data_IF_720360996082
#
_entry.id   IF_720360996082
#
_cell.length_a   1.000
_cell.length_b   1.000
_cell.length_c   1.000
_cell.angle_alpha   90.00
_cell.angle_beta   90.00
_cell.angle_gamma   90.00
#
_symmetry.space_group_name_H-M   'P 1'
#
loop_
_entity.id
_entity.type
_entity.pdbx_description
1 polymer ?
#
# COMPACT_ATOMS: atom_id res chain seq x y z
N UNK A 1 -15.51 -1.49 -32.84
CA UNK A 1 -14.16 -2.22 -32.51
C UNK A 1 -12.88 -1.73 -32.82
N UNK A 2 -12.56 -0.23 -32.54
CA UNK A 2 -11.22 0.03 -32.63
C UNK A 2 -10.94 0.10 -31.06
N UNK A 3 -9.70 -0.68 -31.15
CA UNK A 3 -8.95 -0.87 -29.75
C UNK A 3 -8.69 0.26 -29.16
N UNK A 4 -9.31 -0.24 -27.65
CA UNK A 4 -9.25 1.03 -26.69
C UNK A 4 -7.42 1.35 -26.61
N UNK A 5 -7.02 2.21 -27.17
CA UNK A 5 -5.51 2.78 -27.20
C UNK A 5 -5.98 3.93 -25.64
N UNK A 6 -6.56 3.42 -24.92
CA UNK A 6 -6.70 3.85 -23.18
C UNK A 6 -4.99 4.08 -23.08
N UNK A 7 -4.48 5.18 -23.51
CA UNK A 7 -2.86 4.91 -23.03
C UNK A 7 -3.32 5.10 -21.30
N UNK A 8 -2.46 3.73 -20.71
CA UNK A 8 -2.96 3.82 -19.59
C UNK A 8 -1.95 5.05 -18.13
N UNK A 9 -2.39 5.71 -18.23
CA UNK A 9 -1.80 6.79 -17.40
C UNK A 9 -0.68 5.86 -16.70
N UNK A 10 0.58 5.50 -16.82
CA UNK A 10 1.27 4.41 -16.21
C UNK A 10 1.88 5.56 -14.70
N UNK A 11 0.64 5.34 -14.09
CA UNK A 11 0.92 5.64 -12.30
C UNK A 11 2.25 5.03 -11.37
N UNK A 12 3.26 5.17 -11.91
CA UNK A 12 4.31 4.71 -11.03
C UNK A 12 5.05 5.57 -9.80
N UNK A 13 5.02 4.16 -8.88
CA UNK A 13 4.80 4.70 -7.47
C UNK A 13 6.26 3.91 -6.93
N UNK A 14 7.04 4.68 -5.96
CA UNK A 14 7.71 4.28 -4.84
C UNK A 14 7.65 3.96 -3.93
N UNK A 15 7.99 2.53 -3.40
CA UNK A 15 7.24 2.07 -2.31
C UNK A 15 7.96 3.00 -0.54
N UNK A 16 8.00 3.10 -0.04
CA UNK A 16 8.18 3.46 0.90
C UNK A 16 8.11 2.50 2.60
N UNK A 17 8.11 1.24 1.93
CA UNK A 17 8.14 -0.37 3.36
C UNK A 17 7.95 -1.14 2.72
N UNK A 18 8.65 -2.25 2.72
CA UNK A 18 8.71 -3.58 2.57
C UNK A 18 7.12 -4.38 2.96
N UNK A 19 7.00 -5.26 1.51
CA UNK A 19 5.51 -6.07 1.83
C UNK A 19 6.23 -7.60 1.45
N UNK A 20 5.84 -8.43 1.94
CA UNK A 20 6.33 -9.35 2.25
C UNK A 20 5.00 -10.87 2.08
N UNK A 21 4.28 -11.47 1.13
CA UNK A 21 3.17 -12.03 1.17
C UNK A 21 3.57 -12.90 1.74
N UNK A 22 3.73 -14.01 2.14
CA UNK A 22 4.67 -15.48 2.62
C UNK A 22 4.26 -15.29 4.42
N UNK A 23 4.42 -13.80 4.73
CA UNK A 23 4.57 -13.39 6.44
C UNK A 23 2.56 -12.63 6.27
N UNK A 24 2.13 -12.27 5.70
CA UNK A 24 0.53 -11.71 5.48
C UNK A 24 -0.48 -12.52 5.84
N UNK A 25 -0.99 -12.60 6.46
CA UNK A 25 -2.38 -13.39 7.12
C UNK A 25 -3.46 -13.41 6.43
N UNK A 26 -3.55 -11.92 5.74
CA UNK A 26 -5.02 -11.07 5.16
C UNK A 26 -5.00 -11.22 3.78
N UNK A 27 -3.98 -11.74 3.22
CA UNK A 27 -4.25 -11.57 1.54
C UNK A 27 -4.61 -13.10 1.27
N UNK A 28 -5.56 -12.88 0.17
CA UNK A 28 -6.39 -13.58 -0.21
C UNK A 28 -5.70 -15.09 -0.63
N UNK A 29 -4.36 -14.95 -1.71
CA UNK A 29 -3.86 -16.23 -1.99
C UNK A 29 -2.19 -15.98 -1.81
N UNK A 30 -0.98 -16.34 -1.22
CA UNK A 30 0.15 -15.19 -1.10
C UNK A 30 0.88 -15.75 -2.25
N UNK A 31 0.79 -16.81 -3.30
CA UNK A 31 1.14 -16.59 -4.99
C UNK A 31 0.59 -15.22 -5.33
N UNK A 32 -0.65 -14.70 -4.96
CA UNK A 32 -0.87 -13.63 -5.52
C UNK A 32 -0.35 -11.97 -5.59
N UNK A 33 0.45 -12.34 -4.26
CA UNK A 33 1.22 -11.44 -3.82
C UNK A 33 2.07 -10.91 -4.32
N UNK A 34 2.50 -9.23 -4.65
CA UNK A 34 4.04 -8.99 -4.86
C UNK A 34 4.87 -8.70 -3.84
N UNK A 35 5.85 -9.25 -3.79
CA UNK A 35 6.84 -8.90 -2.91
C UNK A 35 7.95 -7.66 -3.17
N UNK A 36 8.16 -7.02 -2.04
CA UNK A 36 8.73 -5.55 -2.60
C UNK A 36 9.51 -5.30 -1.38
N UNK A 37 10.55 -4.65 -1.79
CA UNK A 37 11.36 -3.57 -0.50
C UNK A 37 10.68 -2.06 -1.22
N UNK A 38 11.55 -1.60 0.50
CA UNK A 38 11.64 0.03 0.74
C UNK A 38 12.70 0.54 -0.60
N UNK A 39 12.11 1.46 -1.76
CA UNK A 39 12.90 2.26 -3.17
C UNK A 39 12.69 1.69 -4.28
N UNK A 40 11.85 -0.01 -4.27
CA UNK A 40 10.94 -0.33 -5.11
C UNK A 40 10.25 0.26 -6.07
N UNK A 41 9.90 0.30 -7.71
CA UNK A 41 9.84 1.30 -8.15
C UNK A 41 8.39 0.32 -8.97
N UNK A 42 7.03 0.53 -8.56
CA UNK A 42 5.93 -0.47 -9.13
C UNK A 42 4.94 0.39 -9.74
N UNK A 43 4.59 0.01 -11.06
CA UNK A 43 3.54 0.64 -11.67
C UNK A 43 2.19 -0.09 -11.08
N UNK A 44 1.37 0.67 -10.95
CA UNK A 44 0.11 0.30 -10.18
C UNK A 44 -0.73 0.33 -11.55
N UNK A 45 -1.32 -0.99 -11.82
CA UNK A 45 -2.39 -1.24 -12.90
C UNK A 45 -3.75 -0.92 -12.33
N UNK A 46 -4.42 -1.08 -11.34
CA UNK A 46 -5.48 -1.25 -10.72
C UNK A 46 -5.75 -0.76 -9.09
N UNK A 47 -5.92 0.56 -8.78
CA UNK A 47 -6.14 1.03 -7.59
C UNK A 47 -7.76 1.08 -7.06
N UNK A 48 -8.70 0.35 -7.40
CA UNK A 48 -9.89 0.52 -7.46
C UNK A 48 -10.29 -0.38 -5.84
N UNK A 49 -9.92 -1.44 -5.58
CA UNK A 49 -10.25 -1.67 -4.12
C UNK A 49 -9.01 -1.12 -3.19
N UNK A 50 -10.15 -0.62 -2.13
CA UNK A 50 -9.27 -0.22 -1.13
C UNK A 50 -8.52 -1.35 0.12
N UNK A 51 -8.33 -2.14 -0.07
CA UNK A 51 -7.38 -2.92 0.42
C UNK A 51 -6.07 -3.92 -0.29
N UNK A 52 -6.64 -3.59 -1.54
CA UNK A 52 -5.05 -4.42 -2.57
C UNK A 52 -5.36 -3.97 -3.77
N UNK A 53 -4.46 -2.95 -4.07
CA UNK A 53 -3.70 -2.94 -5.45
C UNK A 53 -3.65 -3.87 -6.06
N UNK A 54 -3.12 -3.59 -7.54
CA UNK A 54 -2.88 -4.81 -8.78
C UNK A 54 -1.59 -3.52 -9.40
N UNK A 55 -0.51 -3.99 -9.04
CA UNK A 55 0.91 -3.81 -9.16
C UNK A 55 1.56 -4.75 -9.74
N UNK A 56 2.78 -4.14 -10.11
CA UNK A 56 3.89 -4.91 -11.26
C UNK A 56 5.08 -3.98 -11.44
N UNK A 57 6.14 -4.67 -10.85
CA UNK A 57 7.56 -4.17 -11.42
C UNK A 57 7.22 -3.35 -12.68
N UNK A 58 7.82 -2.01 -12.44
CA UNK A 58 8.77 -1.69 -14.22
C UNK A 58 9.77 -2.92 -14.93
N UNK A 59 8.75 -2.96 -16.13
CA UNK A 59 9.19 -3.65 -17.00
C UNK A 59 10.00 -2.86 -17.97
N UNK A 60 10.71 -3.26 -18.77
CA UNK A 60 11.03 -2.79 -20.34
C UNK A 60 9.82 -2.45 -21.22
N UNK A 61 10.42 -1.59 -22.32
CA UNK A 61 8.88 -1.06 -22.83
C UNK A 61 7.91 -1.92 -23.21
N UNK A 62 8.14 -2.89 -23.28
CA UNK A 62 7.81 -4.57 -24.18
C UNK A 62 6.57 -5.57 -22.54
N UNK A 63 7.01 -4.51 -21.62
CA UNK A 63 6.11 -5.59 -20.56
C UNK A 63 6.57 -6.50 -19.67
N UNK A 64 7.72 -7.11 -20.64
CA UNK A 64 8.49 -8.22 -20.39
C UNK A 64 9.31 -8.53 -19.40
N UNK A 65 9.48 -9.40 -18.66
CA UNK A 65 10.72 -9.29 -17.26
C UNK A 65 11.86 -10.00 -18.23
N UNK A 66 12.81 -10.13 -17.35
CA UNK A 66 14.08 -10.55 -17.60
C UNK A 66 14.28 -11.91 -18.12
N UNK A 67 13.28 -12.27 -17.62
CA UNK A 67 12.65 -14.14 -18.58
C UNK A 67 11.90 -13.92 -19.60
N UNK A 68 11.67 -12.87 -20.08
CA UNK A 68 10.90 -13.07 -21.60
C UNK A 68 9.21 -13.32 -21.10
N UNK A 69 9.00 -13.06 -20.12
CA UNK A 69 7.39 -13.42 -19.91
C UNK A 69 6.49 -11.95 -19.54
N UNK A 70 5.67 -11.84 -19.88
CA UNK A 70 4.79 -10.51 -19.43
C UNK A 70 4.47 -10.51 -18.25
N UNK A 71 4.82 -9.30 -17.48
CA UNK A 71 4.61 -9.43 -16.32
C UNK A 71 3.24 -9.05 -15.72
N UNK A 72 2.65 -10.04 -15.27
CA UNK A 72 1.20 -10.31 -14.75
C UNK A 72 1.18 -9.26 -13.23
N UNK A 73 0.07 -8.40 -13.24
CA UNK A 73 -0.41 -7.68 -12.18
C UNK A 73 -0.52 -8.83 -10.49
N UNK A 74 -0.01 -8.42 -10.21
CA UNK A 74 -0.34 -8.72 -8.32
C UNK A 74 -0.44 -7.79 -7.21
N UNK A 75 -0.66 -8.54 -6.66
CA UNK A 75 -1.36 -7.85 -5.29
C UNK A 75 -0.32 -7.08 -4.44
N UNK A 76 -0.59 -5.69 -4.35
CA UNK A 76 0.09 -5.51 -3.08
C UNK A 76 -0.75 -4.69 -2.11
N UNK A 77 -0.76 -3.68 -0.38
CA UNK A 77 -0.99 -3.50 0.00
C UNK A 77 -1.39 -1.76 -0.02
N UNK A 78 -2.95 -2.07 -0.14
CA UNK A 78 -3.55 -0.64 -0.60
C UNK A 78 -2.94 0.93 0.42
N UNK A 79 -2.95 1.84 0.20
CA UNK A 79 -2.74 2.82 1.26
C UNK A 79 -3.93 2.94 2.21
N UNK A 80 -4.71 2.77 2.10
CA UNK A 80 -5.98 2.67 3.36
C UNK A 80 -5.93 1.69 4.14
N UNK A 81 -5.79 0.48 3.64
CA UNK A 81 -5.33 -0.61 4.61
C UNK A 81 -4.04 -0.69 5.21
N UNK A 82 -3.12 -0.43 5.05
CA UNK A 82 -2.39 0.05 5.33
C UNK A 82 -2.13 0.77 7.08
N UNK A 83 -2.66 2.01 6.13
CA UNK A 83 -2.95 3.36 7.62
C UNK A 83 -4.06 2.89 8.59
N UNK A 84 -4.70 1.78 8.08
CA UNK A 84 -5.80 1.35 8.89
C UNK A 84 -4.70 0.50 10.07
N UNK A 85 -3.84 -0.35 9.47
CA UNK A 85 -3.63 -1.08 10.46
C UNK A 85 -2.59 -0.44 11.28
N UNK A 86 -1.60 1.00 11.31
CA UNK A 86 -0.91 1.44 11.65
C UNK A 86 -1.70 2.21 12.97
N UNK A 87 -2.76 2.77 12.73
CA UNK A 87 -3.99 3.78 13.56
C UNK A 87 -4.49 2.30 14.37
N UNK A 88 -4.68 1.20 13.90
CA UNK A 88 -4.79 0.13 15.02
C UNK A 88 -3.64 -0.26 16.08
N UNK A 89 -2.61 -0.12 15.59
CA UNK A 89 -1.57 -0.59 15.82
C UNK A 89 -1.33 0.53 17.15
N UNK A 90 -1.54 1.48 16.98
CA UNK A 90 -0.96 2.94 17.73
C UNK A 90 -2.19 2.75 19.39
N UNK A 91 -3.51 2.67 19.05
CA UNK A 91 -4.40 2.46 19.78
C UNK A 91 -4.21 1.01 20.48
N UNK A 92 -3.58 0.10 20.78
CA UNK A 92 -3.31 -1.25 20.76
C UNK A 92 -2.30 -0.51 22.02
N UNK A 93 -0.68 -0.15 21.16
CA UNK A 93 0.39 0.39 22.13
C UNK A 93 -0.16 1.35 23.52
N UNK A 94 -1.44 1.88 22.77
CA UNK A 94 -1.88 3.29 24.01
C UNK A 94 -2.17 2.43 25.07
N UNK A 95 -3.22 1.32 24.96
CA UNK A 95 -4.00 0.87 25.60
C UNK A 95 -3.08 -0.13 26.74
N UNK A 96 -2.12 -0.88 26.08
CA UNK A 96 -0.89 -1.74 26.64
C UNK A 96 -0.50 -0.74 27.93
N UNK A 97 -0.19 0.49 27.76
CA UNK A 97 0.83 1.76 28.43
C UNK A 97 -0.33 2.22 29.45
N UNK A 98 -1.24 2.25 29.05
CA UNK A 98 -2.26 2.61 30.19
C UNK A 98 -3.60 2.09 30.50
N UNK A 99 -3.28 0.78 30.50
CA UNK A 99 -4.33 0.07 31.27
C UNK A 99 -5.47 0.72 31.89
N UNK A 100 -6.86 0.29 31.19
CA UNK A 100 -8.15 0.97 32.25
C UNK A 100 -8.01 1.20 33.44
N UNK A 101 -7.98 2.08 34.02
CA UNK A 101 -8.26 2.19 35.59
C UNK A 101 -9.81 2.30 35.77
N UNK A 102 -10.92 1.37 36.39
CA UNK A 102 -12.13 1.96 36.52
C UNK A 102 -12.57 3.41 36.54
N UNK A 103 -12.92 4.10 35.26
CA UNK A 103 -13.33 5.45 35.14
C UNK A 103 -14.45 5.66 34.67
N UNK A 104 -15.36 6.53 35.51
CA UNK A 104 -16.93 6.28 35.36
C UNK A 104 -17.31 6.92 34.11
N UNK A 105 -18.39 6.57 33.22
CA UNK A 105 -18.43 7.02 31.68
C UNK A 105 -18.71 8.10 31.29
N UNK A 106 -18.62 9.12 32.17
CA UNK A 106 -18.83 10.33 31.41
C UNK A 106 -17.74 11.31 31.67
N UNK A 107 -16.71 11.00 31.26
CA UNK A 107 -16.01 11.81 30.78
C UNK A 107 -14.99 11.63 29.06
N UNK A 108 -15.34 11.14 28.68
CA UNK A 108 -14.01 10.74 27.48
C UNK A 108 -14.51 11.71 26.22
N UNK A 109 -14.03 12.96 26.34
CA UNK A 109 -13.48 13.59 25.24
C UNK A 109 -12.92 13.11 25.04
N UNK A 110 -12.14 12.83 23.67
CA UNK A 110 -11.03 12.38 22.84
C UNK A 110 -10.28 13.78 22.66
N UNK A 111 -9.55 13.71 23.58
CA UNK A 111 -7.97 15.03 22.95
C UNK A 111 -7.17 13.91 21.93
N UNK A 112 -7.74 14.15 20.70
CA UNK A 112 -6.38 14.33 19.89
C UNK A 112 -5.58 14.79 19.74
N UNK A 113 -4.08 14.14 20.32
CA UNK A 113 -3.10 14.97 20.34
C UNK A 113 -2.61 15.62 18.87
N UNK A 114 -2.40 16.49 18.28
CA UNK A 114 -1.93 17.13 17.11
C UNK A 114 -1.47 16.01 16.93
N UNK A 115 -1.36 15.03 16.66
CA UNK A 115 -0.33 14.10 16.08
C UNK A 115 0.29 14.20 14.82
N UNK A 116 1.53 14.76 14.83
CA UNK A 116 2.35 15.47 13.07
C UNK A 116 1.33 14.68 12.67
N UNK A 117 1.02 14.90 11.43
CA UNK A 117 0.31 14.68 10.71
C UNK A 117 1.44 13.76 10.05
N UNK A 118 1.21 11.94 10.04
CA UNK A 118 2.09 11.36 9.28
C UNK A 118 2.17 11.44 7.35
N UNK A 119 2.94 12.86 7.45
CA UNK A 119 3.25 11.91 6.27
C UNK A 119 4.00 11.11 5.43
N UNK A 120 3.54 10.01 6.11
CA UNK A 120 4.15 8.63 5.80
C UNK A 120 2.81 8.15 4.69
N UNK A 121 3.38 8.77 3.61
CA UNK A 121 2.53 8.18 2.13
C UNK A 121 3.60 6.74 1.98
N UNK A 122 2.61 5.97 2.04
CA UNK A 122 3.11 4.64 2.04
C UNK A 122 3.71 4.44 0.06
N UNK A 123 3.49 4.69 -0.53
CA UNK A 123 4.04 5.30 -1.58
C UNK A 123 4.01 6.86 -2.48
N UNK A 124 5.25 6.98 -2.75
CA UNK A 124 5.37 8.27 -3.93
C UNK A 124 5.08 8.03 -5.24
N UNK A 125 4.58 9.43 -5.46
CA UNK A 125 4.18 9.17 -6.67
C UNK A 125 5.50 9.33 -7.91
N UNK A 126 6.04 8.69 -8.58
CA UNK A 126 7.20 8.75 -9.61
C UNK A 126 6.71 9.99 -10.40
N UNK A 127 6.71 11.21 -10.96
CA UNK A 127 6.47 11.52 -12.42
C UNK A 127 7.27 11.40 -13.11
N UNK A 128 7.27 10.53 -14.40
CA UNK A 128 7.17 10.45 -15.10
C UNK A 128 7.96 10.97 -16.03
N UNK A 129 9.11 11.71 -16.23
CA UNK A 129 9.77 12.99 -17.17
C UNK A 129 9.87 12.75 -18.11
N UNK A 130 8.92 13.69 -18.44
CA UNK A 130 8.81 13.77 -19.75
C UNK A 130 10.63 14.93 -20.30
N UNK A 131 11.34 14.48 -21.27
CA UNK A 131 11.83 15.46 -21.95
C UNK A 131 12.17 14.85 -23.35
#
# INVERSE_FOLDING_TARGET
>A
MIENILIHFQLKVRCLFSFDPETDEHIPCREAGLKFKIGDILEIVNDEDSTWWQAKFVADSMGINAAGTISSARLIPSKHYQESVEIMRRVLLREAKNPPRSISPCRYSPKIPKQKRLRKTMYHIVQSGGK
#
